data_IF_587324261720
#
_entry.id   IF_587324261720
#
_cell.length_a   1.000
_cell.length_b   1.000
_cell.length_c   1.000
_cell.angle_alpha   90.00
_cell.angle_beta   90.00
_cell.angle_gamma   90.00
#
_symmetry.space_group_name_H-M   'P 1'
#
loop_
_entity.id
_entity.type
_entity.pdbx_description
1 polymer ?
#
# COMPACT_ATOMS: atom_id res chain seq x y z
N UNK A 1 -8.84 2.46 -9.51
CA UNK A 1 -9.39 3.32 -7.77
C UNK A 1 -9.48 2.08 -6.84
N UNK A 2 -9.47 2.92 -6.13
CA UNK A 2 -9.16 1.99 -4.67
C UNK A 2 -9.51 2.56 -3.38
N UNK A 3 -11.02 2.44 -3.23
CA UNK A 3 -12.16 3.21 -2.48
C UNK A 3 -11.45 3.41 -0.75
N UNK A 4 -11.71 3.87 -0.13
CA UNK A 4 -10.92 3.93 1.41
C UNK A 4 -11.41 2.55 2.09
N UNK A 5 -12.53 1.88 1.87
CA UNK A 5 -13.17 0.84 2.47
C UNK A 5 -12.40 -0.16 2.24
N UNK A 6 -11.60 -0.32 0.60
CA UNK A 6 -10.70 -0.92 0.18
C UNK A 6 -9.35 -1.35 1.12
N UNK A 7 -9.00 0.13 1.00
CA UNK A 7 -7.46 0.21 2.15
C UNK A 7 -7.80 -0.19 3.65
N UNK A 8 -8.72 0.17 3.90
CA UNK A 8 -9.18 -0.43 5.52
C UNK A 8 -9.28 -1.87 5.38
N UNK A 9 -9.52 -2.62 4.37
CA UNK A 9 -9.58 -3.83 4.55
C UNK A 9 -8.45 -4.50 4.39
N UNK A 10 -7.45 -3.88 3.24
CA UNK A 10 -6.24 -3.98 3.13
C UNK A 10 -5.32 -4.22 4.89
N UNK A 11 -5.45 -2.87 5.26
CA UNK A 11 -4.82 -2.51 6.36
C UNK A 11 -5.15 -4.08 7.72
N UNK A 12 -6.20 -4.09 7.97
CA UNK A 12 -6.89 -4.92 8.69
C UNK A 12 -5.90 -6.50 8.21
N UNK A 13 -6.00 -6.93 7.33
CA UNK A 13 -5.45 -8.22 7.12
C UNK A 13 -4.17 -8.39 6.77
N UNK A 14 -3.34 -7.28 6.61
CA UNK A 14 -2.13 -7.10 6.01
C UNK A 14 -1.04 -7.58 7.05
N UNK A 15 -1.33 -7.99 8.48
CA UNK A 15 -0.72 -8.20 9.77
C UNK A 15 -0.35 -10.01 9.59
N UNK A 16 -1.66 -10.38 8.86
CA UNK A 16 -1.70 -11.75 8.78
C UNK A 16 -1.74 -12.70 7.40
N UNK A 17 -1.03 -11.63 6.43
CA UNK A 17 -1.35 -12.22 5.04
C UNK A 17 -0.05 -11.81 4.38
N UNK A 18 0.90 -12.71 3.56
CA UNK A 18 1.91 -11.98 3.18
C UNK A 18 1.32 -11.11 1.53
N UNK A 19 2.02 -11.14 1.00
CA UNK A 19 1.61 -10.51 -0.23
C UNK A 19 1.08 -11.30 -1.88
N UNK A 20 1.01 -12.54 -1.48
CA UNK A 20 0.58 -13.27 -2.48
C UNK A 20 -1.08 -13.34 -1.88
N UNK A 21 -1.01 -13.38 -0.75
CA UNK A 21 -2.42 -13.48 -0.12
C UNK A 21 -3.08 -12.46 -0.89
N UNK A 22 -2.42 -11.12 -0.32
CA UNK A 22 -3.21 -9.70 -0.20
C UNK A 22 -3.61 -10.16 -1.70
N UNK A 23 -2.90 -10.67 -2.66
CA UNK A 23 -3.35 -10.49 -4.41
C UNK A 23 -4.31 -10.97 -4.15
N UNK A 24 -4.44 -12.68 -4.02
CA UNK A 24 -5.90 -13.19 -3.70
C UNK A 24 -6.95 -12.89 -3.14
N UNK A 25 -6.61 -12.08 -2.20
CA UNK A 25 -8.29 -11.06 -1.31
C UNK A 25 -8.70 -10.02 -2.13
N UNK A 26 -7.81 -9.62 -2.97
CA UNK A 26 -8.35 -7.82 -3.41
C UNK A 26 -7.50 -8.29 -4.94
N UNK A 27 -7.99 -9.26 -6.07
CA UNK A 27 -7.66 -9.58 -7.21
C UNK A 27 -7.55 -8.27 -8.24
N UNK A 28 -8.37 -7.27 -8.01
CA UNK A 28 -8.44 -5.94 -8.83
C UNK A 28 -7.47 -4.71 -7.96
N UNK A 29 -6.44 -5.38 -7.52
CA UNK A 29 -5.35 -4.27 -6.32
C UNK A 29 -4.38 -4.20 -6.65
N UNK A 30 -3.22 -3.90 -7.26
CA UNK A 30 -1.85 -4.25 -7.19
C UNK A 30 -1.16 -4.31 -6.03
N UNK A 31 -0.16 -4.79 -5.37
CA UNK A 31 0.32 -4.39 -4.20
C UNK A 31 1.94 -4.62 -4.71
N UNK A 32 2.40 -4.10 -3.70
CA UNK A 32 4.47 -3.57 -3.16
C UNK A 32 4.36 -3.82 -1.89
N UNK A 33 5.35 -4.75 -1.75
CA UNK A 33 6.09 -4.71 -0.62
C UNK A 33 7.51 -4.35 -0.64
N UNK A 34 7.66 -3.02 0.86
CA UNK A 34 9.29 -2.76 0.86
C UNK A 34 9.39 -2.02 2.20
N UNK A 35 10.16 -1.99 2.67
CA UNK A 35 10.24 -1.08 4.08
C UNK A 35 10.09 0.21 4.27
N UNK A 36 9.89 0.48 5.22
CA UNK A 36 10.14 1.67 5.57
C UNK A 36 10.66 2.95 5.33
N UNK A 37 11.78 2.70 4.99
CA UNK A 37 13.54 3.23 4.45
C UNK A 37 13.76 3.34 3.14
N UNK A 38 12.64 2.52 2.11
CA UNK A 38 12.80 2.83 1.13
C UNK A 38 11.46 3.72 0.19
N UNK A 39 10.54 4.32 1.20
CA UNK A 39 9.80 5.22 1.29
C UNK A 39 10.76 6.66 1.24
N UNK A 40 10.21 7.56 0.34
CA UNK A 40 11.18 9.34 0.66
C UNK A 40 10.07 9.38 1.51
N UNK A 41 10.95 10.21 2.41
CA UNK A 41 10.50 10.80 3.83
C UNK A 41 9.89 11.63 3.71
N UNK A 42 9.40 12.58 2.53
CA UNK A 42 8.80 13.60 1.97
C UNK A 42 7.11 13.17 1.91
N UNK A 43 7.27 11.99 1.53
CA UNK A 43 5.80 11.28 1.00
C UNK A 43 5.19 10.93 2.39
N UNK A 44 3.54 11.38 2.37
CA UNK A 44 2.78 10.91 3.58
C UNK A 44 2.10 9.70 3.45
N UNK A 45 1.93 8.57 4.60
CA UNK A 45 0.94 7.45 4.06
C UNK A 45 -0.42 8.24 4.42
N UNK A 46 -1.17 7.26 3.56
CA UNK A 46 -2.58 7.38 3.46
C UNK A 46 -3.63 6.61 4.78
N UNK A 47 -2.85 5.67 4.89
CA UNK A 47 -2.93 4.88 6.11
C UNK A 47 -2.07 4.54 7.15
N UNK A 48 -2.23 4.24 8.31
CA UNK A 48 -1.07 3.80 9.32
C UNK A 48 -1.83 2.53 10.40
N UNK A 49 -1.13 1.58 10.54
CA UNK A 49 -1.33 0.30 11.26
C UNK A 49 -0.40 0.60 12.24
N UNK A 50 -0.06 -0.18 13.69
CA UNK A 50 1.01 -0.63 14.40
C UNK A 50 2.37 -1.44 13.48
N UNK A 51 1.91 -2.03 12.73
CA UNK A 51 2.87 -2.70 12.13
C UNK A 51 3.21 -2.27 10.80
N UNK A 52 2.74 -1.11 9.70
CA UNK A 52 2.60 -1.08 8.61
C UNK A 52 2.05 0.56 7.98
N UNK A 53 2.81 1.06 7.20
CA UNK A 53 2.12 2.16 6.82
C UNK A 53 1.93 1.65 5.50
N UNK A 54 0.51 2.22 5.05
CA UNK A 54 0.35 2.19 3.21
C UNK A 54 0.27 3.50 2.60
N UNK A 55 0.98 3.17 1.29
CA UNK A 55 0.16 4.56 0.29
C UNK A 55 -0.38 3.88 -0.62
N UNK A 56 -1.30 4.71 -1.52
CA UNK A 56 -1.53 4.41 -2.84
C UNK A 56 -0.49 4.78 -3.88
N UNK A 57 -0.29 3.91 -5.10
CA UNK A 57 0.07 4.51 -6.33
C UNK A 57 -0.20 4.05 -7.40
N UNK A 58 0.12 5.04 -8.22
CA UNK A 58 -0.53 5.00 -9.65
C UNK A 58 0.59 4.17 -10.55
N UNK A 59 0.54 3.20 -11.66
CA UNK A 59 1.03 2.75 -12.52
C UNK A 59 0.75 3.47 -14.02
N UNK A 60 1.13 4.48 -14.15
CA UNK A 60 -0.01 5.05 -15.82
C UNK A 60 1.23 4.93 -16.70
N UNK A 61 2.57 4.29 -16.84
CA UNK A 61 2.97 4.11 -17.82
C UNK A 61 3.26 2.67 -17.95
N UNK A 62 3.28 2.21 -17.36
CA UNK A 62 4.00 0.73 -16.95
C UNK A 62 5.14 0.58 -16.87
N UNK A 63 6.11 1.95 -16.38
CA UNK A 63 7.53 1.68 -16.39
C UNK A 63 8.03 2.20 -14.91
N UNK A 64 6.99 3.03 -14.27
CA UNK A 64 7.06 3.55 -12.79
C UNK A 64 6.08 4.11 -12.37
N UNK A 65 6.49 3.27 -10.45
CA UNK A 65 5.11 4.29 -9.46
C UNK A 65 5.06 4.85 -9.59
N UNK A 66 4.09 5.93 -9.34
CA UNK A 66 4.09 7.29 -8.74
C UNK A 66 3.19 7.39 -7.32
N UNK A 67 3.31 7.73 -6.59
CA UNK A 67 2.89 8.18 -5.29
C UNK A 67 1.65 9.13 -5.78
N UNK A 68 0.49 8.76 -5.17
CA UNK A 68 -0.84 9.73 -5.38
C UNK A 68 -1.53 9.19 -3.78
N UNK A 69 -2.25 10.48 -3.03
CA UNK A 69 -3.30 10.28 -2.36
C UNK A 69 -4.69 10.36 -2.90
N UNK A 70 -4.83 10.48 -4.06
CA UNK A 70 -6.26 10.19 -4.85
C UNK A 70 -6.65 8.90 -4.83
N UNK A 71 -7.80 8.47 -4.02
CA UNK A 71 -8.34 7.18 -4.46
C UNK A 71 -8.59 6.82 -5.64
N UNK A 72 -9.26 7.81 -5.86
CA UNK A 72 -9.81 7.60 -7.22
C UNK A 72 -8.21 7.30 -8.38
N UNK A 73 -7.19 7.62 -8.23
CA UNK A 73 -6.44 7.46 -9.29
C UNK A 73 -5.29 6.40 -9.19
N UNK A 74 -5.44 6.18 -8.02
CA UNK A 74 -4.92 4.83 -7.31
C UNK A 74 -5.35 3.36 -8.06
N UNK A 75 -3.66 3.09 -8.21
CA UNK A 75 -3.97 1.81 -9.14
C UNK A 75 -3.32 0.26 -7.90
N UNK A 76 -2.58 0.59 -6.87
CA UNK A 76 -2.56 -0.02 -6.15
C UNK A 76 -1.57 0.63 -4.57
N UNK A 77 -1.59 -0.17 -4.06
CA UNK A 77 -0.95 -0.08 -2.31
C UNK A 77 0.37 -0.62 -2.55
N UNK A 78 0.89 0.40 -1.84
CA UNK A 78 2.19 -0.13 -1.36
C UNK A 78 2.19 -0.36 0.07
N UNK A 79 2.67 -1.59 0.90
CA UNK A 79 2.55 -2.04 2.06
C UNK A 79 4.11 -1.81 2.69
N UNK A 80 4.39 -1.03 3.82
CA UNK A 80 5.69 -0.35 3.59
C UNK A 80 5.36 -1.23 5.55
N UNK A 81 6.90 -2.02 5.59
CA UNK A 81 6.45 -2.28 7.19
C UNK A 81 7.48 -1.53 7.48
N UNK A 82 6.99 -1.28 9.50
CA UNK A 82 7.41 -0.07 9.93
C UNK A 82 9.21 -0.82 10.53
N UNK A 83 9.92 0.26 10.37
CA UNK A 83 11.16 -0.01 10.79
C UNK A 83 11.33 0.05 12.35
N UNK A 84 10.38 0.68 13.18
CA UNK A 84 10.54 1.04 14.65
C UNK A 84 10.29 0.04 15.45
N UNK A 85 9.62 -1.04 15.17
CA UNK A 85 9.27 -2.35 15.84
C UNK A 85 10.07 -2.99 17.08
N UNK A 86 9.92 -2.99 17.83
CA UNK A 86 10.67 -3.21 18.36
C UNK A 86 10.80 -3.46 19.26
#
# INVERSE_FOLDING_TARGET
MIPPETLNAVAAAAPACDLMQLREKFPGVMFTLCGEDDIPARLNHVLETPAHYFYYFTNTSGHCLEFTSDPAAATGIVVAARADER
#
